data_IF_049761054686
#
_entry.id   IF_049761054686
#
_cell.length_a   1.000
_cell.length_b   1.000
_cell.length_c   1.000
_cell.angle_alpha   90.00
_cell.angle_beta   90.00
_cell.angle_gamma   90.00
#
_symmetry.space_group_name_H-M   'P 1'
#
loop_
_entity.id
_entity.type
_entity.pdbx_description
1 polymer ?
#
# COMPACT_ATOMS: atom_id res chain seq x y z
N UNK A 1 27.95 -3.39 -28.88
CA UNK A 1 28.13 -1.91 -27.57
C UNK A 1 26.24 -1.94 -27.46
N UNK A 2 26.24 -2.88 -26.32
CA UNK A 2 25.24 -2.82 -25.00
C UNK A 2 23.44 -2.21 -25.27
N UNK A 3 22.28 -3.30 -25.58
CA UNK A 3 21.64 -2.91 -25.08
C UNK A 3 20.85 -4.07 -23.97
N UNK A 4 21.45 -4.24 -22.55
CA UNK A 4 21.12 -4.60 -21.58
C UNK A 4 19.56 -4.08 -20.80
N UNK A 5 18.61 -4.37 -21.54
CA UNK A 5 17.45 -4.21 -21.12
C UNK A 5 16.70 -4.99 -20.73
N UNK A 6 17.11 -5.58 -20.04
CA UNK A 6 16.34 -6.84 -18.70
C UNK A 6 14.79 -6.88 -19.07
N UNK A 7 14.53 -7.72 -19.78
CA UNK A 7 12.85 -8.15 -19.91
C UNK A 7 12.18 -8.31 -18.78
N UNK A 8 11.72 -7.65 -17.89
CA UNK A 8 11.35 -7.49 -16.60
C UNK A 8 9.46 -7.64 -17.05
N UNK A 9 9.42 -8.86 -17.06
CA UNK A 9 7.89 -9.46 -17.84
C UNK A 9 6.56 -9.02 -16.59
N UNK A 10 7.08 -8.20 -15.87
CA UNK A 10 6.01 -7.95 -14.63
C UNK A 10 5.36 -6.66 -15.50
N UNK A 11 3.99 -7.14 -16.40
CA UNK A 11 3.10 -6.75 -16.28
C UNK A 11 2.63 -5.11 -15.72
N UNK A 12 2.92 -4.04 -16.24
CA UNK A 12 2.63 -2.64 -15.37
C UNK A 12 1.33 -2.43 -15.65
N UNK A 13 0.35 -3.06 -14.76
CA UNK A 13 -0.81 -3.13 -14.77
C UNK A 13 -1.11 -1.40 -14.93
N UNK A 14 -1.57 -0.45 -15.70
CA UNK A 14 -1.89 0.63 -15.25
C UNK A 14 -3.12 0.77 -14.38
N UNK A 15 -2.95 1.14 -13.07
CA UNK A 15 -4.29 1.39 -12.20
C UNK A 15 -4.08 2.72 -12.73
N UNK A 16 -5.78 2.93 -13.15
CA UNK A 16 -6.23 4.09 -13.38
C UNK A 16 -6.31 5.19 -12.56
N UNK A 17 -5.43 5.27 -11.47
CA UNK A 17 -5.77 5.99 -10.37
C UNK A 17 -4.03 6.49 -9.93
N UNK A 18 -3.41 7.55 -10.64
CA UNK A 18 -2.25 8.11 -9.90
C UNK A 18 -2.17 8.26 -9.18
N UNK A 19 -1.10 7.38 -8.72
CA UNK A 19 -0.63 7.32 -7.32
C UNK A 19 -0.20 8.59 -6.00
N UNK A 20 0.52 9.63 -6.79
CA UNK A 20 0.33 10.73 -6.46
C UNK A 20 -0.65 11.34 -6.23
N UNK A 21 -1.92 11.77 -7.41
CA UNK A 21 -2.84 11.77 -6.73
C UNK A 21 -3.90 11.73 -5.34
N UNK A 22 -3.80 9.83 -5.55
CA UNK A 22 -4.18 9.56 -4.41
C UNK A 22 -3.70 9.78 -3.08
N UNK A 23 -2.40 10.03 -3.00
CA UNK A 23 -1.46 10.54 -2.01
C UNK A 23 -1.61 11.87 -1.39
N UNK A 24 -1.70 12.77 -2.39
CA UNK A 24 -2.30 14.32 -2.19
C UNK A 24 -4.25 14.22 -1.27
N UNK A 25 -4.45 13.70 -2.24
CA UNK A 25 -5.92 13.18 -1.79
C UNK A 25 -6.16 12.83 -0.39
N UNK A 26 -5.34 12.45 0.42
CA UNK A 26 -5.29 11.81 2.10
C UNK A 26 -5.01 12.85 2.56
N UNK A 27 -5.93 12.79 3.77
CA UNK A 27 -6.05 13.32 5.16
C UNK A 27 -4.79 13.17 5.85
N UNK A 28 -4.14 14.14 6.22
CA UNK A 28 -2.38 14.42 6.99
C UNK A 28 -2.72 13.13 8.06
N UNK A 29 -3.40 13.11 8.85
CA UNK A 29 -3.11 11.97 9.68
C UNK A 29 -3.16 10.65 9.12
N UNK A 30 -3.34 10.46 7.94
CA UNK A 30 -3.64 9.36 7.41
C UNK A 30 -2.08 9.13 6.27
N UNK A 31 -1.74 10.40 5.98
CA UNK A 31 -0.44 10.71 5.23
C UNK A 31 0.75 10.23 6.37
N UNK A 32 0.55 10.39 7.62
CA UNK A 32 1.37 10.45 8.55
C UNK A 32 1.47 8.84 8.99
N UNK A 33 0.53 8.28 9.06
CA UNK A 33 0.47 6.70 9.17
C UNK A 33 1.14 5.97 8.08
N UNK A 34 0.93 6.73 6.92
CA UNK A 34 1.41 5.94 5.52
C UNK A 34 3.36 6.28 6.02
N UNK A 35 3.48 6.79 6.15
CA UNK A 35 5.30 7.64 6.12
C UNK A 35 5.50 6.84 7.69
N UNK A 36 5.26 6.29 8.39
CA UNK A 36 5.42 5.26 9.46
C UNK A 36 5.42 3.92 9.43
N UNK A 37 4.45 3.69 8.06
CA UNK A 37 3.95 2.01 7.91
C UNK A 37 5.44 1.88 7.47
N UNK A 38 5.60 -0.17 7.93
CA UNK A 38 6.66 -0.53 7.45
C UNK A 38 6.49 -1.35 5.89
N UNK A 39 5.61 -1.18 5.44
CA UNK A 39 5.23 -1.83 4.39
C UNK A 39 5.06 -0.88 2.86
N UNK A 40 5.55 -1.21 1.63
CA UNK A 40 5.06 -0.13 0.60
C UNK A 40 3.20 -0.42 0.28
N UNK A 41 2.96 0.02 1.01
CA UNK A 41 1.19 0.43 0.86
C UNK A 41 1.02 0.87 0.28
N UNK A 42 0.36 0.85 -1.19
CA UNK A 42 -0.86 1.31 -2.12
C UNK A 42 -1.64 2.32 -1.09
N UNK A 43 -1.50 3.89 -1.72
CA UNK A 43 -2.07 4.95 -1.12
C UNK A 43 -3.46 4.75 -1.07
N UNK A 44 -4.46 4.33 -2.31
CA UNK A 44 -5.57 3.70 -2.96
C UNK A 44 -6.05 2.80 -1.55
N UNK A 45 -5.58 1.63 -1.07
CA UNK A 45 -5.93 0.42 -0.04
C UNK A 45 -6.26 1.40 1.38
N UNK A 46 -5.23 2.17 1.47
CA UNK A 46 -5.55 3.06 2.91
C UNK A 46 -6.54 3.97 2.67
N UNK A 47 -6.20 4.66 1.50
CA UNK A 47 -8.29 5.32 1.59
C UNK A 47 -9.17 4.45 1.80
N UNK A 48 -9.17 3.72 0.70
CA UNK A 48 -10.61 2.81 0.61
C UNK A 48 -10.84 2.01 2.40
N UNK A 49 -10.10 1.36 3.35
CA UNK A 49 -9.57 1.18 4.68
C UNK A 49 -10.58 2.67 5.60
N UNK A 50 -10.21 3.49 5.37
CA UNK A 50 -10.06 5.05 6.09
C UNK A 50 -11.44 5.22 5.44
N UNK A 51 -12.15 5.47 4.24
CA UNK A 51 -13.12 5.63 3.81
C UNK A 51 -14.27 4.49 4.59
N UNK A 52 -14.05 3.30 4.81
CA UNK A 52 -15.05 2.30 5.17
C UNK A 52 -15.26 2.46 6.67
N UNK A 53 -13.88 2.90 7.62
CA UNK A 53 -14.38 3.47 8.89
C UNK A 53 -14.77 4.74 8.70
N UNK A 54 -14.85 5.49 8.53
CA UNK A 54 -15.43 6.86 8.18
C UNK A 54 -16.88 6.73 7.65
N UNK A 55 -17.24 5.73 6.74
CA UNK A 55 -18.66 5.49 6.33
C UNK A 55 -19.58 4.98 7.93
N UNK A 56 -18.77 4.22 8.22
CA UNK A 56 -19.60 3.73 9.49
C UNK A 56 -19.76 4.27 11.07
N UNK A 57 -18.72 5.61 10.83
CA UNK A 57 -18.63 6.85 12.17
C UNK A 57 -17.86 6.21 12.52
N UNK A 58 -16.92 5.72 12.56
CA UNK A 58 -15.63 5.33 13.19
C UNK A 58 -15.24 6.41 13.54
N UNK A 59 -14.27 6.37 14.76
CA UNK A 59 -13.30 7.79 14.65
C UNK A 59 -11.79 7.59 14.09
N UNK A 60 -11.07 8.98 14.00
CA UNK A 60 -9.86 9.02 13.32
C UNK A 60 -8.66 7.69 13.73
N UNK A 61 -9.00 7.54 15.62
CA UNK A 61 -7.83 6.51 15.71
C UNK A 61 -8.82 5.06 15.63
N UNK A 62 -9.87 4.76 15.29
CA UNK A 62 -10.62 3.52 15.03
C UNK A 62 -9.82 3.08 13.79
N UNK A 63 -10.06 4.51 12.66
CA UNK A 63 -9.65 3.68 11.49
C UNK A 63 -8.25 3.63 11.24
N UNK A 64 -7.12 4.31 12.05
CA UNK A 64 -5.76 4.12 12.11
C UNK A 64 -5.54 2.76 12.40
N UNK A 65 -6.19 2.21 13.52
CA UNK A 65 -6.34 0.86 14.42
C UNK A 65 -6.76 0.28 13.54
N UNK A 66 -7.67 -0.01 12.34
CA UNK A 66 -7.64 -0.72 11.23
C UNK A 66 -6.93 -0.96 10.24
N UNK A 67 -6.00 0.10 10.12
CA UNK A 67 -5.18 0.04 8.78
C UNK A 67 -3.76 -0.61 9.68
N UNK A 68 -3.69 -0.21 10.78
CA UNK A 68 -2.62 -1.10 11.99
C UNK A 68 -2.68 -3.04 11.54
N UNK A 69 -3.87 -2.82 11.92
CA UNK A 69 -4.41 -4.62 11.86
C UNK A 69 -4.41 -5.20 10.18
N UNK A 70 -4.85 -4.54 9.47
CA UNK A 70 -4.55 -5.48 8.12
C UNK A 70 -3.13 -4.56 7.99
N UNK A 71 -1.96 -4.23 8.30
CA UNK A 71 -0.82 -4.40 7.95
C UNK A 71 0.33 -5.35 8.85
N UNK A 72 -0.42 -5.38 9.91
CA UNK A 72 -0.14 -6.78 10.79
C UNK A 72 -0.37 -8.00 10.05
N UNK A 73 -1.70 -8.16 9.59
CA UNK A 73 -1.80 -9.37 8.55
C UNK A 73 -1.46 -9.40 6.94
N UNK A 74 -1.00 -8.26 6.75
CA UNK A 74 -0.16 -8.55 5.57
C UNK A 74 1.13 -8.49 5.95
N UNK A 75 2.07 -8.11 7.01
CA UNK A 75 3.28 -8.85 7.14
C UNK A 75 3.02 -10.41 7.68
N UNK A 76 2.23 -10.34 8.56
CA UNK A 76 2.22 -12.44 8.49
C UNK A 76 1.97 -12.80 7.06
N UNK A 77 1.12 -12.81 6.16
CA UNK A 77 1.43 -12.86 5.02
C UNK A 77 2.42 -13.09 4.01
N UNK A 78 3.08 -11.88 3.77
CA UNK A 78 4.16 -11.45 3.51
C UNK A 78 5.19 -12.15 3.60
N UNK A 79 5.54 -12.52 5.12
CA UNK A 79 6.34 -13.05 5.51
C UNK A 79 6.63 -14.77 4.94
N UNK A 80 4.90 -14.90 4.41
CA UNK A 80 5.17 -16.13 3.85
C UNK A 80 4.86 -16.30 2.18
N UNK A 81 5.21 -15.22 1.52
CA UNK A 81 5.45 -14.71 0.27
C UNK A 81 6.25 -13.89 -0.25
N UNK A 82 7.68 -14.16 0.39
CA UNK A 82 8.87 -13.89 -0.12
C UNK A 82 8.97 -14.88 -1.00
N UNK A 83 8.74 -14.51 -2.40
CA UNK A 83 9.56 -15.14 -3.32
C UNK A 83 10.71 -14.08 -4.00
N UNK A 84 12.11 -14.17 -3.07
CA UNK A 84 13.04 -13.78 -3.10
C UNK A 84 13.74 -14.37 -4.70
N UNK A 85 14.26 -13.92 -5.37
CA UNK A 85 14.55 -14.16 -6.91
C UNK A 85 15.40 -15.18 -6.64
N UNK A 86 15.24 -16.72 -6.93
CA UNK A 86 16.30 -17.41 -6.92
C UNK A 86 16.63 -17.38 -8.62
N UNK A 87 17.60 -16.81 -8.80
CA UNK A 87 18.61 -17.57 -9.91
C UNK A 87 19.78 -16.90 -9.81
N UNK A 88 20.96 -17.97 -10.39
CA UNK A 88 22.18 -17.78 -10.37
C UNK A 88 23.18 -16.58 -10.79
#
# INVERSE_FOLDING_TARGET
>A
MTRNLGATSLKRRRRAVDPMTAYDSLPPVLRRWLAEASLPWSPTSCRRIWLDARAKGEAEAEAIARLDRAERRTLARDRSSSPYSADH
#
